data_IF_770238733818
#
_entry.id   IF_770238733818
#
_cell.length_a   1.000
_cell.length_b   1.000
_cell.length_c   1.000
_cell.angle_alpha   90.00
_cell.angle_beta   90.00
_cell.angle_gamma   90.00
#
_symmetry.space_group_name_H-M   'P 1'
#
loop_
_entity.id
_entity.type
_entity.pdbx_description
1 polymer ?
#
# COMPACT_ATOMS: atom_id res chain seq x y z
N UNK A 1 -4.97 -44.73 46.01
CA UNK A 1 -4.97 -44.33 44.00
C UNK A 1 -4.98 -43.04 44.08
N UNK A 2 -4.14 -42.23 43.20
CA UNK A 2 -3.79 -40.87 43.35
C UNK A 2 -4.26 -40.31 42.20
N UNK A 3 -5.31 -40.05 41.63
CA UNK A 3 -5.67 -39.80 40.00
C UNK A 3 -5.10 -38.16 39.81
N UNK A 4 -3.92 -38.10 39.30
CA UNK A 4 -3.10 -37.55 38.24
C UNK A 4 -4.03 -35.90 37.74
N UNK A 5 -4.67 -35.22 37.73
CA UNK A 5 -5.38 -34.23 36.65
C UNK A 5 -4.48 -33.91 36.07
N UNK A 6 -3.85 -33.98 34.33
CA UNK A 6 -3.23 -33.17 33.72
C UNK A 6 -4.11 -32.46 33.20
N UNK A 7 -3.94 -31.42 34.11
CA UNK A 7 -4.61 -30.09 32.68
C UNK A 7 -3.86 -29.52 31.98
N UNK A 8 -3.91 -29.82 30.51
CA UNK A 8 -3.48 -29.92 29.12
C UNK A 8 -3.70 -28.20 28.85
N UNK A 9 -3.16 -27.23 29.53
CA UNK A 9 -2.95 -25.85 28.83
C UNK A 9 -2.90 -25.49 27.54
N UNK A 10 -4.10 -24.99 26.88
CA UNK A 10 -4.01 -25.30 25.88
C UNK A 10 -3.68 -23.28 25.33
N UNK A 11 -2.28 -23.31 25.38
CA UNK A 11 -1.98 -21.84 24.97
C UNK A 11 -2.27 -21.83 23.84
N UNK A 12 -3.26 -20.94 23.80
CA UNK A 12 -3.69 -20.51 22.09
C UNK A 12 -3.30 -19.11 21.88
N UNK A 13 -1.97 -19.43 21.60
CA UNK A 13 -1.07 -18.68 20.59
C UNK A 13 -2.01 -17.93 19.60
N UNK A 14 -2.67 -16.35 19.52
CA UNK A 14 -3.63 -15.30 19.10
C UNK A 14 -2.67 -15.34 18.50
N UNK A 15 -2.22 -14.85 17.08
CA UNK A 15 -1.36 -14.23 16.43
C UNK A 15 -2.40 -13.52 15.80
N UNK A 16 -1.88 -12.08 16.79
CA UNK A 16 -2.65 -10.74 16.51
C UNK A 16 -1.87 -10.29 14.80
N UNK A 17 -1.97 -10.75 14.03
CA UNK A 17 -1.53 -9.90 12.58
C UNK A 17 -1.80 -8.50 12.95
N UNK A 18 -0.91 -7.36 13.33
CA UNK A 18 -1.15 -6.28 13.49
C UNK A 18 -1.54 -5.73 12.44
N UNK A 19 -2.96 -5.80 12.30
CA UNK A 19 -4.05 -5.14 11.64
C UNK A 19 -3.61 -3.65 11.28
N UNK A 20 -2.83 -2.96 10.88
CA UNK A 20 -2.04 -1.65 10.96
C UNK A 20 -3.14 -0.49 10.67
N UNK A 21 -3.62 0.22 11.68
CA UNK A 21 -5.38 0.75 10.96
C UNK A 21 -4.94 1.36 9.76
N UNK A 22 -5.87 1.52 8.50
CA UNK A 22 -5.72 2.39 7.61
C UNK A 22 -5.90 3.68 7.94
N UNK A 23 -5.09 4.62 7.56
CA UNK A 23 -4.84 6.17 7.70
C UNK A 23 -6.48 6.94 7.13
N UNK A 24 -6.21 8.06 7.51
CA UNK A 24 -7.63 8.81 7.19
C UNK A 24 -7.47 8.89 5.78
N UNK A 25 -6.58 9.11 4.91
CA UNK A 25 -6.13 9.09 3.60
C UNK A 25 -6.38 8.21 2.85
N UNK A 26 -5.61 7.07 3.02
CA UNK A 26 -6.04 5.44 2.77
C UNK A 26 -7.51 5.97 2.44
N UNK A 27 -8.11 6.08 3.65
CA UNK A 27 -9.86 5.78 3.56
C UNK A 27 -10.66 6.76 2.74
N UNK A 28 -10.11 7.72 2.32
CA UNK A 28 -10.58 8.83 1.84
C UNK A 28 -10.33 8.55 0.32
N UNK A 29 -9.60 7.83 -0.07
CA UNK A 29 -8.78 7.10 -1.57
C UNK A 29 -9.94 6.31 -1.97
N UNK A 30 -10.44 4.93 -0.98
CA UNK A 30 -11.40 4.08 -0.79
C UNK A 30 -12.94 4.73 -1.06
N UNK A 31 -13.34 5.37 0.09
CA UNK A 31 -14.33 6.46 -0.45
C UNK A 31 -14.55 6.86 -1.30
N UNK A 32 -13.31 7.32 -2.36
CA UNK A 32 -13.62 7.94 -3.48
C UNK A 32 -13.49 7.03 -4.91
N UNK A 33 -13.23 5.44 -4.38
CA UNK A 33 -13.77 4.48 -5.45
C UNK A 33 -12.23 4.53 -5.94
N UNK A 34 -11.23 4.60 -5.46
CA UNK A 34 -10.29 4.45 -6.10
C UNK A 34 -9.84 2.85 -5.37
N UNK A 35 -8.61 2.25 -6.46
CA UNK A 35 -8.43 0.31 -5.74
C UNK A 35 -6.90 0.45 -5.19
N UNK A 36 -6.58 -0.15 -4.00
CA UNK A 36 -4.77 -0.46 -3.66
C UNK A 36 -4.46 -1.35 -4.50
N UNK A 37 -3.35 -0.79 -5.27
CA UNK A 37 -3.04 -1.82 -6.33
C UNK A 37 -2.38 -3.26 -6.61
N UNK A 38 -2.07 -3.38 -5.01
CA UNK A 38 -1.63 -4.55 -4.34
C UNK A 38 -2.91 -6.10 -4.17
N UNK A 39 -4.27 -4.85 -3.75
CA UNK A 39 -5.09 -5.82 -3.90
C UNK A 39 -5.62 -6.32 -5.01
N UNK A 40 -5.45 -5.52 -6.32
CA UNK A 40 -5.67 -6.00 -7.52
C UNK A 40 -4.19 -6.88 -8.09
N UNK A 41 -3.58 -6.65 -7.70
CA UNK A 41 -2.06 -8.03 -8.31
C UNK A 41 -0.52 -7.43 -7.05
N UNK A 42 -0.99 -8.55 -6.11
CA UNK A 42 -0.12 -8.76 -5.26
C UNK A 42 1.46 -8.73 -5.40
N UNK A 43 1.84 -9.39 -7.00
CA UNK A 43 2.93 -9.69 -7.33
C UNK A 43 3.65 -8.15 -7.77
N UNK A 44 2.81 -6.97 -7.42
CA UNK A 44 3.11 -5.87 -7.56
C UNK A 44 4.39 -5.36 -6.28
N UNK A 45 5.01 -4.29 -6.92
CA UNK A 45 6.31 -3.37 -5.29
C UNK A 45 5.49 -2.14 -5.91
N UNK A 46 5.74 -1.62 -4.47
CA UNK A 46 4.95 -0.23 -4.03
C UNK A 46 6.04 0.30 -3.64
N UNK A 47 6.90 1.77 -3.67
CA UNK A 47 7.74 2.31 -3.26
C UNK A 47 6.65 3.67 -3.53
N UNK A 48 6.18 4.45 -2.66
CA UNK A 48 5.98 5.83 -2.82
C UNK A 48 6.83 7.14 -2.20
N UNK A 49 7.28 7.41 -3.62
CA UNK A 49 8.38 8.24 -3.33
C UNK A 49 8.42 9.75 -2.45
N UNK A 50 7.04 9.53 -2.72
CA UNK A 50 6.53 11.24 -1.63
C UNK A 50 6.18 10.64 -0.66
N UNK A 51 6.09 9.48 -0.19
CA UNK A 51 5.80 8.81 1.34
C UNK A 51 7.52 8.76 1.77
N UNK A 52 8.53 9.78 1.04
CA UNK A 52 10.02 9.28 1.95
C UNK A 52 10.52 10.79 1.55
N UNK A 53 11.95 10.55 1.57
CA UNK A 53 13.09 11.94 1.40
C UNK A 53 13.22 11.97 -0.09
N UNK A 54 13.32 10.69 -0.67
CA UNK A 54 13.98 10.58 -2.00
C UNK A 54 12.69 10.89 -2.92
N UNK A 55 12.62 12.40 -3.39
CA UNK A 55 11.61 13.12 -4.20
C UNK A 55 12.66 14.46 -4.11
N UNK A 56 11.66 15.30 -5.29
CA UNK A 56 12.31 16.80 -5.91
C UNK A 56 11.71 17.51 -4.03
N UNK A 57 11.01 17.91 -3.13
CA UNK A 57 10.71 17.93 -2.10
C UNK A 57 11.60 18.20 -1.19
N UNK A 58 12.56 16.75 -1.02
CA UNK A 58 13.23 16.59 0.00
C UNK A 58 12.73 15.98 1.09
N UNK A 59 11.47 15.52 1.26
CA UNK A 59 10.94 14.99 2.29
C UNK A 59 9.17 14.56 1.97
N UNK A 60 8.86 13.78 3.19
CA UNK A 60 7.83 13.19 2.99
C UNK A 60 6.48 14.06 3.26
N UNK A 61 5.63 13.94 1.78
CA UNK A 61 4.96 15.22 1.73
C UNK A 61 2.91 14.54 1.87
N UNK A 62 3.09 13.12 2.01
CA UNK A 62 2.42 12.00 1.76
C UNK A 62 0.98 12.02 2.88
N UNK A 63 2.55 12.01 4.35
CA UNK A 63 2.22 11.94 5.35
C UNK A 63 1.32 10.15 6.03
N UNK A 64 0.29 10.31 6.27
CA UNK A 64 -0.34 8.30 6.06
C UNK A 64 -0.57 7.99 5.12
N UNK A 65 -0.39 8.59 4.12
CA UNK A 65 -0.93 7.72 3.00
C UNK A 65 0.44 6.82 2.52
N UNK A 66 0.25 5.43 2.78
CA UNK A 66 1.26 3.88 2.62
C UNK A 66 1.01 3.30 1.40
N UNK A 67 -0.11 3.62 0.49
CA UNK A 67 -0.60 2.52 -0.46
C UNK A 67 -1.36 3.19 -1.65
N UNK A 68 -0.88 2.77 -3.01
CA UNK A 68 -0.81 2.87 -4.03
C UNK A 68 -2.41 3.11 -4.31
N UNK A 69 -3.12 3.60 -4.72
CA UNK A 69 -4.30 3.81 -5.42
C UNK A 69 -4.60 4.52 -6.85
N UNK A 70 -5.35 3.59 -7.57
CA UNK A 70 -5.88 4.05 -9.08
C UNK A 70 -7.06 3.56 -9.13
N UNK A 71 -7.70 4.53 -10.12
CA UNK A 71 -8.87 3.78 -10.58
C UNK A 71 -9.20 2.48 -11.20
N UNK A 72 -10.29 1.68 -10.93
CA UNK A 72 -10.57 -0.03 -10.50
C UNK A 72 -10.15 -0.14 -12.21
N UNK A 73 -10.17 0.15 -13.61
CA UNK A 73 -9.70 0.43 -14.67
C UNK A 73 -8.09 0.32 -15.38
N UNK A 74 -8.17 1.02 -14.14
CA UNK A 74 -6.57 1.62 -14.44
C UNK A 74 -5.81 0.61 -13.78
N UNK A 75 -6.10 -0.03 -12.74
CA UNK A 75 -5.32 -0.93 -11.78
C UNK A 75 -5.72 -2.24 -12.73
N UNK A 76 -6.68 -2.22 -13.34
CA UNK A 76 -6.54 -3.37 -14.02
C UNK A 76 -5.67 -3.45 -15.27
N UNK A 77 -5.47 -2.57 -15.55
CA UNK A 77 -4.26 -2.32 -17.10
C UNK A 77 -3.34 -2.71 -16.86
N UNK A 78 -2.95 -2.21 -14.80
CA UNK A 78 -1.72 -2.42 -14.71
C UNK A 78 -1.33 -3.77 -14.05
N UNK A 79 -2.18 -4.55 -13.79
CA UNK A 79 -2.16 -5.77 -13.20
C UNK A 79 -1.64 -6.64 -14.51
N UNK A 80 -2.72 -6.08 -15.50
CA UNK A 80 -2.27 -7.15 -17.01
C UNK A 80 -0.90 -6.95 -17.23
N UNK A 81 -0.62 -5.68 -17.22
CA UNK A 81 1.52 -5.11 -17.96
C UNK A 81 1.79 -6.28 -17.22
N UNK A 82 1.50 -5.84 -15.52
CA UNK A 82 2.52 -7.12 -14.80
C UNK A 82 2.55 -8.79 -15.14
N UNK A 83 1.37 -8.81 -15.27
CA UNK A 83 1.20 -10.23 -15.73
C UNK A 83 2.01 -10.54 -16.95
N UNK A 84 1.77 -9.93 -18.15
CA UNK A 84 2.67 -10.16 -19.16
C UNK A 84 4.07 -10.03 -19.03
N UNK A 85 4.51 -8.91 -18.41
CA UNK A 85 5.99 -8.84 -17.61
C UNK A 85 6.74 -10.52 -16.98
N UNK A 86 6.05 -10.55 -16.44
CA UNK A 86 6.34 -11.74 -15.76
C UNK A 86 6.27 -12.90 -16.22
N UNK A 87 5.84 -13.13 -17.64
CA UNK A 87 5.72 -14.00 -18.66
C UNK A 87 6.80 -13.92 -19.58
N UNK A 88 7.01 -12.42 -19.55
CA UNK A 88 8.38 -12.74 -20.47
C UNK A 88 9.95 -12.59 -19.60
N UNK A 89 9.53 -12.17 -18.77
CA UNK A 89 11.08 -11.76 -17.36
C UNK A 89 10.43 -12.83 -16.27
N UNK A 90 10.34 -13.95 -16.14
CA UNK A 90 9.98 -14.88 -14.85
C UNK A 90 10.88 -13.99 -13.64
N UNK A 91 10.36 -13.89 -12.89
CA UNK A 91 11.12 -13.19 -11.57
C UNK A 91 11.02 -11.58 -11.36
N UNK A 92 11.18 -11.14 -12.72
CA UNK A 92 10.70 -9.41 -12.20
C UNK A 92 9.33 -8.63 -11.93
N UNK A 93 9.36 -7.79 -11.50
CA UNK A 93 8.16 -7.16 -10.98
C UNK A 93 8.03 -5.68 -11.06
N UNK A 94 7.04 -5.15 -11.31
CA UNK A 94 7.03 -3.72 -11.57
C UNK A 94 7.07 -2.83 -10.38
N UNK A 95 7.48 -1.55 -10.28
CA UNK A 95 7.57 -1.01 -9.04
C UNK A 95 6.84 -0.07 -9.16
N UNK A 96 5.82 0.67 -8.60
CA UNK A 96 4.98 1.65 -8.34
C UNK A 96 5.44 2.47 -7.58
N UNK A 97 6.17 3.75 -8.25
CA UNK A 97 6.36 4.65 -7.58
C UNK A 97 5.86 5.73 -7.10
N UNK A 98 4.92 5.72 -7.35
CA UNK A 98 3.72 7.23 -7.16
C UNK A 98 2.54 6.49 -7.99
N UNK A 99 1.28 7.29 -7.36
CA UNK A 99 -0.08 6.69 -7.76
C UNK A 99 -1.17 7.68 -7.59
N UNK A 100 -2.11 7.71 -7.42
CA UNK A 100 -3.16 8.93 -7.10
C UNK A 100 -2.55 9.39 -5.43
N UNK A 101 -2.84 11.04 -6.49
CA UNK A 101 -2.02 11.82 -5.02
C UNK A 101 -3.07 12.70 -4.46
N UNK A 102 -3.39 12.95 -3.36
CA UNK A 102 -4.17 13.66 -2.62
C UNK A 102 -4.27 15.12 -2.99
N UNK A 103 -5.16 15.90 -3.44
CA UNK A 103 -5.16 16.98 -3.97
C UNK A 103 -5.11 18.32 -3.37
N UNK A 104 -4.46 18.17 -1.95
CA UNK A 104 -3.93 19.28 -0.56
C UNK A 104 -2.89 18.66 -0.93
N UNK A 105 -2.21 17.89 -1.45
CA UNK A 105 -0.68 17.65 -1.46
C UNK A 105 -0.30 18.56 -2.50
N UNK A 106 -0.83 18.23 -3.59
CA UNK A 106 -1.02 18.54 -5.48
C UNK A 106 -0.90 20.20 -5.34
N UNK A 107 -1.36 20.98 -4.43
CA UNK A 107 -1.62 22.39 -3.78
C UNK A 107 -0.16 22.73 -3.16
N UNK A 108 -0.51 21.67 -2.55
CA UNK A 108 1.04 22.28 -1.65
C UNK A 108 2.17 22.06 -2.08
N UNK A 109 2.39 21.22 -3.29
CA UNK A 109 3.56 20.73 -4.03
C UNK A 109 3.95 21.98 -4.86
N UNK A 110 2.62 22.51 -5.71
CA UNK A 110 2.24 23.49 -6.14
C UNK A 110 2.75 24.67 -6.00
N UNK A 111 2.34 25.32 -4.79
CA UNK A 111 2.79 26.63 -4.00
C UNK A 111 4.16 26.53 -3.65
N UNK A 112 4.84 25.47 -3.04
CA UNK A 112 5.92 25.59 -2.76
C UNK A 112 7.27 25.93 -4.19
N UNK A 113 6.55 26.06 -5.85
CA UNK A 113 7.47 26.39 -6.63
C UNK A 113 7.35 27.40 -7.04
N UNK A 114 6.21 28.46 -6.39
CA UNK A 114 6.20 29.72 -6.43
C UNK A 114 6.61 30.33 -6.06
N UNK A 115 7.33 31.71 -6.41
CA UNK A 115 8.53 32.48 -5.96
C UNK A 115 7.99 33.50 -5.06
#
# INVERSE_FOLDING_TARGET
MKRRLLLAACAVLIFCAGVRAQGATDRKMRDAGLVDVLEVDSTLRVRLMYSTDDNFMGRDVYGDLERAYLLPHFAAKLAHAQRLLRERRPGWRMLVCDAARPISVQRYMYLSLIP
#
